data_IF_740144691304
#
_entry.id   IF_740144691304
#
_cell.length_a   1.000
_cell.length_b   1.000
_cell.length_c   1.000
_cell.angle_alpha   90.00
_cell.angle_beta   90.00
_cell.angle_gamma   90.00
#
_symmetry.space_group_name_H-M   'P 1'
#
loop_
_entity.id
_entity.type
_entity.pdbx_description
1 polymer ?
#
# COMPACT_ATOMS: atom_id res chain seq x y z
N UNK A 1 5.47 9.92 3.39
CA UNK A 1 4.12 10.11 3.06
C UNK A 1 3.49 9.79 1.52
N UNK A 2 2.72 8.50 1.57
CA UNK A 2 2.05 8.08 0.12
C UNK A 2 0.27 8.07 0.05
N UNK A 3 0.12 8.13 -0.82
CA UNK A 3 -1.53 8.11 -1.14
C UNK A 3 -2.23 7.20 -1.81
N UNK A 4 -3.30 6.34 -1.82
CA UNK A 4 -4.02 5.35 -2.27
C UNK A 4 -4.62 5.40 -3.41
N UNK A 5 -3.55 5.01 -4.87
CA UNK A 5 -4.71 4.92 -5.96
C UNK A 5 -5.79 3.99 -5.81
N UNK A 6 -6.76 4.78 -6.83
CA UNK A 6 -7.99 4.40 -7.27
C UNK A 6 -7.04 2.71 -8.25
N UNK A 7 -8.63 2.14 -8.24
CA UNK A 7 -8.25 0.58 -8.46
C UNK A 7 -8.18 0.73 -9.91
N UNK A 8 -8.87 1.40 -10.82
CA UNK A 8 -9.54 1.56 -12.24
C UNK A 8 -7.71 2.99 -12.51
N UNK A 9 -7.45 3.97 -11.64
CA UNK A 9 -5.82 4.36 -11.85
C UNK A 9 -4.80 3.23 -12.01
N UNK A 10 -5.17 2.27 -10.45
CA UNK A 10 -3.88 1.47 -10.79
C UNK A 10 -3.63 0.34 -11.99
N UNK A 11 -4.61 0.23 -12.21
CA UNK A 11 -4.77 -0.65 -13.20
C UNK A 11 -4.19 -0.40 -14.76
N UNK A 12 -5.18 1.04 -15.02
CA UNK A 12 -4.06 1.75 -15.93
C UNK A 12 -3.07 2.27 -16.15
N UNK A 13 -2.10 2.09 -15.28
CA UNK A 13 -0.68 2.87 -15.25
C UNK A 13 0.07 1.10 -15.08
N UNK A 14 -0.31 0.14 -15.18
CA UNK A 14 0.64 -1.22 -14.74
C UNK A 14 -0.12 -1.88 -15.98
N UNK A 15 -1.11 -2.05 -17.00
CA UNK A 15 -1.61 -2.38 -18.06
C UNK A 15 -0.73 -2.79 -18.94
N UNK A 16 0.21 -1.79 -19.20
CA UNK A 16 1.17 -1.97 -19.90
C UNK A 16 2.26 -2.78 -19.85
N UNK A 17 2.95 -3.27 -19.33
CA UNK A 17 3.28 -4.43 -18.10
C UNK A 17 2.60 -5.80 -18.48
N UNK A 18 1.63 -5.67 -18.92
CA UNK A 18 0.67 -7.22 -18.75
C UNK A 18 0.62 -7.64 -17.23
N UNK A 19 0.31 -7.19 -16.51
CA UNK A 19 0.08 -7.25 -15.14
C UNK A 19 -1.21 -7.02 -14.75
N UNK A 20 -2.11 -8.13 -14.39
CA UNK A 20 -3.63 -7.13 -14.28
C UNK A 20 -3.84 -7.19 -12.85
N UNK A 21 -4.21 -6.12 -12.09
CA UNK A 21 -5.08 -5.59 -11.17
C UNK A 21 -6.02 -5.99 -10.53
N UNK A 22 -6.38 -6.43 -9.82
CA UNK A 22 -7.54 -7.28 -9.54
C UNK A 22 -8.06 -6.54 -8.09
N UNK A 23 -9.09 -6.56 -7.49
CA UNK A 23 -9.75 -6.05 -6.37
C UNK A 23 -9.01 -6.59 -4.98
N UNK A 24 -8.13 -7.65 -5.00
CA UNK A 24 -7.85 -8.08 -4.40
C UNK A 24 -5.84 -7.32 -4.16
N UNK A 25 -6.15 -6.87 -4.78
CA UNK A 25 -5.05 -5.91 -5.03
C UNK A 25 -5.36 -4.46 -4.37
N UNK A 26 -4.45 -3.45 -3.60
CA UNK A 26 -4.47 -2.02 -3.51
C UNK A 26 -2.72 -1.26 -3.68
N UNK A 27 -2.93 -0.26 -4.49
CA UNK A 27 -1.86 0.61 -4.83
C UNK A 27 -1.55 1.82 -4.15
N UNK A 28 -0.61 2.30 -3.77
CA UNK A 28 -0.05 3.24 -3.09
C UNK A 28 1.50 3.67 -3.40
N UNK A 29 1.17 4.90 -3.82
CA UNK A 29 2.56 5.51 -4.17
C UNK A 29 2.47 7.36 -4.77
N UNK A 30 3.92 7.99 -5.25
CA UNK A 30 3.41 9.17 -5.51
C UNK A 30 2.77 9.21 -6.99
N UNK A 31 1.62 9.53 -7.14
CA UNK A 31 0.85 9.96 -8.59
C UNK A 31 1.71 10.86 -8.93
N UNK A 32 2.82 10.03 -10.23
CA UNK A 32 3.34 11.77 -11.46
C UNK A 32 4.20 12.64 -10.99
N UNK A 33 4.71 12.19 -10.24
CA UNK A 33 6.25 12.73 -9.53
C UNK A 33 7.56 11.86 -10.20
N UNK A 34 8.30 12.68 -10.71
CA UNK A 34 9.75 12.01 -10.63
C UNK A 34 10.66 11.23 -10.28
N UNK A 35 10.28 11.36 -8.91
CA UNK A 35 11.03 10.90 -7.51
C UNK A 35 9.63 9.83 -6.84
N UNK A 36 10.66 8.86 -6.97
CA UNK A 36 9.92 7.27 -6.13
C UNK A 36 10.02 8.02 -4.56
N UNK A 37 8.74 7.99 -4.21
CA UNK A 37 8.69 8.09 -2.67
C UNK A 37 7.51 7.09 -2.13
N UNK A 38 8.27 5.50 -2.21
CA UNK A 38 7.49 4.76 -1.69
C UNK A 38 8.42 3.62 -1.26
N UNK A 39 7.89 2.06 -1.40
CA UNK A 39 8.36 0.88 -1.20
C UNK A 39 9.56 0.99 -1.89
N UNK A 40 10.82 0.21 -1.14
CA UNK A 40 12.44 -0.56 -1.75
C UNK A 40 12.22 -1.64 -2.10
N UNK A 41 13.23 -2.18 -2.44
CA UNK A 41 13.44 -3.36 -3.00
C UNK A 41 13.88 -3.72 -1.44
N UNK A 42 13.56 -4.73 -1.31
CA UNK A 42 14.18 -5.54 0.41
C UNK A 42 12.68 -5.66 1.40
N UNK A 43 11.55 -4.96 0.83
CA UNK A 43 10.84 -4.63 1.70
C UNK A 43 9.54 -5.50 1.23
N UNK A 44 9.76 -6.53 0.59
CA UNK A 44 8.55 -7.46 0.60
C UNK A 44 8.02 -7.91 1.14
N UNK A 45 6.63 -8.20 1.48
CA UNK A 45 5.74 -8.77 2.53
C UNK A 45 5.51 -7.39 3.62
N UNK A 46 6.14 -6.03 3.28
CA UNK A 46 6.23 -5.39 4.71
C UNK A 46 4.99 -4.64 4.58
N UNK A 47 5.24 -4.06 5.73
CA UNK A 47 3.09 -3.46 6.12
C UNK A 47 3.36 -2.08 5.18
N UNK A 48 2.21 -2.08 4.50
CA UNK A 48 1.22 -0.27 4.41
C UNK A 48 0.40 -0.03 5.34
N UNK A 49 0.46 0.82 6.46
CA UNK A 49 -0.12 1.14 7.30
C UNK A 49 -1.17 2.88 7.38
N UNK A 50 -2.06 2.66 7.77
CA UNK A 50 -2.73 3.65 7.83
C UNK A 50 -3.18 4.57 8.86
N UNK A 51 -3.04 5.36 9.29
CA UNK A 51 -3.22 6.56 10.84
C UNK A 51 -4.51 6.78 10.56
N UNK A 52 -5.35 6.21 11.16
CA UNK A 52 -6.84 6.94 11.48
C UNK A 52 -6.35 8.39 12.41
N UNK A 53 -8.16 8.81 12.73
CA UNK A 53 -8.00 10.09 13.35
C UNK A 53 -7.58 10.38 14.68
N UNK A 54 -7.73 9.09 15.61
CA UNK A 54 -7.93 8.50 16.65
C UNK A 54 -6.34 8.12 17.09
N UNK A 55 -5.45 8.27 15.82
CA UNK A 55 -4.32 8.06 15.95
C UNK A 55 -3.69 6.65 16.23
N UNK A 56 -4.85 5.62 15.93
CA UNK A 56 -4.37 4.67 15.80
C UNK A 56 -3.51 3.56 14.29
N UNK A 57 -3.13 2.96 14.26
CA UNK A 57 -2.33 2.57 13.00
C UNK A 57 -3.63 1.12 12.37
N UNK A 58 -3.44 1.36 11.10
CA UNK A 58 -4.28 0.00 10.79
C UNK A 58 -2.98 -0.50 9.52
N UNK A 59 -3.28 -1.79 9.44
CA UNK A 59 -2.60 -2.53 8.54
C UNK A 59 -3.63 -2.66 7.20
N UNK A 60 -3.58 -1.78 6.00
CA UNK A 60 -4.68 -2.02 4.72
C UNK A 60 -3.56 -2.63 3.76
N UNK A 61 -2.53 -2.72 4.05
CA UNK A 61 -1.67 -3.74 3.17
C UNK A 61 -0.71 -4.01 3.29
N UNK A 62 -0.18 -4.95 2.43
CA UNK A 62 1.22 -5.67 1.96
C UNK A 62 1.82 -5.60 0.88
N UNK A 63 3.10 -5.71 1.17
CA UNK A 63 4.18 -5.26 0.19
C UNK A 63 3.91 -6.43 -1.16
N UNK A 64 3.61 -6.15 -2.32
CA UNK A 64 4.28 -7.27 -3.06
C UNK A 64 4.71 -7.10 -4.36
N UNK A 65 5.18 -6.49 -4.71
CA UNK A 65 5.48 -5.24 -5.69
C UNK A 65 5.96 -3.96 -6.06
N UNK A 66 7.01 -3.60 -6.36
CA UNK A 66 7.79 -2.25 -6.49
C UNK A 66 8.67 -2.23 -7.59
N UNK A 67 8.26 -0.57 -8.64
CA UNK A 67 9.01 -0.39 -9.09
C UNK A 67 10.59 0.38 -8.87
N UNK A 68 11.29 -0.83 -8.97
CA UNK A 68 12.98 -0.53 -8.94
C UNK A 68 13.44 0.63 -10.16
N UNK A 69 13.93 1.74 -10.21
CA UNK A 69 14.12 2.46 -10.91
C UNK A 69 12.82 3.11 -12.08
N UNK A 70 11.82 2.97 -11.96
CA UNK A 70 10.64 3.73 -12.22
C UNK A 70 9.97 4.50 -11.46
N UNK A 71 10.33 6.01 -11.65
CA UNK A 71 9.30 6.75 -10.85
C UNK A 71 8.53 6.90 -11.30
N UNK A 72 7.22 7.65 -10.74
CA UNK A 72 6.13 7.74 -11.13
C UNK A 72 4.86 6.90 -11.06
N UNK A 73 5.57 5.44 -10.92
CA UNK A 73 4.13 4.21 -11.06
C UNK A 73 3.98 4.15 -9.26
N UNK A 74 2.10 3.77 -8.91
CA UNK A 74 2.39 3.42 -7.54
C UNK A 74 3.16 2.08 -7.28
N UNK A 75 3.13 1.51 -6.18
CA UNK A 75 3.62 0.40 -5.68
C UNK A 75 2.53 -0.58 -5.28
N UNK A 76 2.23 -1.87 -5.53
CA UNK A 76 1.42 -2.56 -4.97
C UNK A 76 1.61 -3.61 -4.26
N UNK A 77 0.34 -3.88 -3.59
CA UNK A 77 -0.07 -4.31 -1.80
C UNK A 77 -0.88 -5.31 -2.19
N UNK A 78 -0.72 -6.56 -1.53
CA UNK A 78 -2.13 -7.15 -0.87
C UNK A 78 -3.34 -6.03 -0.67
N UNK A 79 -4.50 -6.21 -0.77
CA UNK A 79 -5.52 -5.61 0.05
C UNK A 79 -6.15 -6.38 0.81
N UNK A 80 -5.94 -6.06 2.19
CA UNK A 80 -5.83 -6.65 3.42
C UNK A 80 -7.54 -6.80 3.91
N UNK A 81 -8.45 -5.64 3.34
CA UNK A 81 -9.68 -5.75 3.53
C UNK A 81 -10.73 -6.87 2.83
N UNK A 82 -10.31 -7.33 1.40
CA UNK A 82 -10.03 -8.66 0.36
C UNK A 82 -9.57 -9.72 1.62
N UNK A 83 -8.73 -10.00 2.04
CA UNK A 83 -8.32 -11.43 2.86
C UNK A 83 -9.05 -11.44 4.38
N UNK A 84 -9.41 -10.73 4.67
CA UNK A 84 -10.43 -10.40 6.11
C UNK A 84 -10.71 -11.90 6.39
N UNK A 85 -12.04 -12.29 5.57
CA UNK A 85 -12.30 -13.05 5.98
C UNK A 85 -11.48 -14.69 5.72
N UNK A 86 -10.45 -14.60 5.06
CA UNK A 86 -9.62 -15.83 5.12
C UNK A 86 -9.11 -15.63 6.76
N UNK A 87 -8.36 -14.67 6.92
CA UNK A 87 -7.62 -14.28 7.90
C UNK A 87 -8.43 -14.61 9.39
N UNK A 88 -9.79 -14.30 8.97
CA UNK A 88 -10.62 -14.72 10.57
C UNK A 88 -10.63 -16.03 10.84
N UNK A 89 -10.93 -17.02 9.71
CA UNK A 89 -11.29 -18.30 8.95
C UNK A 89 -9.73 -19.07 9.79
N UNK A 90 -8.92 -18.04 10.04
CA UNK A 90 -7.69 -19.17 10.21
C UNK A 90 -7.11 -18.68 11.60
N UNK A 91 -7.56 -17.72 12.23
CA UNK A 91 -7.67 -17.25 13.58
C UNK A 91 -8.46 -17.97 14.44
N UNK A 92 -9.56 -18.54 14.00
CA UNK A 92 -10.67 -18.62 15.10
C UNK A 92 -11.63 -18.14 15.41
N UNK A 93 -12.16 -18.94 16.54
CA UNK A 93 -13.09 -17.79 17.34
C UNK A 93 -12.99 -17.09 18.31
N UNK A 94 -11.20 -17.23 18.18
CA UNK A 94 -10.13 -16.63 19.35
C UNK A 94 -10.24 -15.01 19.87
N UNK A 95 -10.39 -14.43 18.37
CA UNK A 95 -9.97 -13.05 17.97
C UNK A 95 -10.63 -12.13 17.08
N UNK A 96 -12.07 -11.99 16.71
CA UNK A 96 -12.33 -10.52 16.64
C UNK A 96 -14.08 -10.27 16.95
N UNK A 97 -14.25 -9.62 18.30
CA UNK A 97 -15.28 -9.10 19.39
C UNK A 97 -15.32 -7.78 18.52
N UNK A 98 -14.88 -7.55 18.06
CA UNK A 98 -14.66 -6.15 16.97
C UNK A 98 -15.82 -6.41 15.94
N UNK A 99 -16.79 -5.47 15.51
CA UNK A 99 -17.26 -5.79 14.40
C UNK A 99 -17.36 -5.38 12.92
N UNK A 100 -16.98 -6.13 12.58
CA UNK A 100 -16.91 -5.90 10.60
C UNK A 100 -16.69 -4.57 10.23
N UNK A 101 -17.97 -4.00 10.66
CA UNK A 101 -18.59 -2.41 10.16
C UNK A 101 -17.96 -1.06 10.39
N UNK A 102 -16.56 -1.24 11.10
CA UNK A 102 -15.71 -0.23 11.27
C UNK A 102 -14.61 -0.09 10.05
N UNK A 103 -14.37 -1.15 9.55
CA UNK A 103 -13.53 -1.53 8.53
C UNK A 103 -13.34 -0.56 7.74
N UNK A 104 -14.85 -0.79 6.56
CA UNK A 104 -15.09 -0.17 5.33
C UNK A 104 -15.33 1.15 5.32
N UNK A 105 -15.97 2.13 6.84
CA UNK A 105 -15.79 3.18 7.04
C UNK A 105 -14.79 4.10 7.44
N UNK A 106 -13.69 3.23 7.83
CA UNK A 106 -11.97 3.55 8.04
C UNK A 106 -11.49 3.25 6.38
N UNK A 107 -11.66 2.43 5.57
CA UNK A 107 -11.39 2.75 4.02
C UNK A 107 -10.98 3.68 3.33
N UNK A 108 -12.43 4.59 3.22
CA UNK A 108 -12.92 6.20 2.50
C UNK A 108 -12.11 6.91 3.59
N UNK A 109 -11.59 6.66 4.91
CA UNK A 109 -10.52 7.58 5.72
C UNK A 109 -9.19 7.58 4.76
N UNK A 110 -8.65 6.41 5.09
CA UNK A 110 -7.13 6.39 4.61
C UNK A 110 -7.35 6.56 2.99
N UNK A 111 -8.19 7.03 2.15
CA UNK A 111 -7.93 7.16 0.90
C UNK A 111 -8.11 8.43 0.63
N UNK A 112 -8.27 9.39 1.52
CA UNK A 112 -7.90 10.92 1.71
C UNK A 112 -6.84 11.49 2.86
N UNK A 113 -5.85 10.46 3.30
CA UNK A 113 -5.12 10.64 4.44
C UNK A 113 -3.75 9.86 3.85
N UNK A 114 -2.74 10.27 4.88
CA UNK A 114 -1.23 10.47 3.89
C UNK A 114 -1.22 8.58 4.77
N UNK A 115 -0.42 7.77 3.84
CA UNK A 115 0.19 6.42 4.65
C UNK A 115 1.76 6.44 4.56
N UNK A 116 2.07 5.71 5.33
CA UNK A 116 3.60 5.52 5.54
C UNK A 116 4.33 4.21 4.85
N UNK A 117 4.76 3.83 3.49
CA UNK A 117 5.27 2.86 3.25
C UNK A 117 6.79 2.87 4.06
N UNK A 118 7.14 1.48 3.96
CA UNK A 118 8.39 1.19 5.18
C UNK A 118 9.39 2.12 4.47
N UNK A 119 10.07 2.24 3.37
CA UNK A 119 11.49 3.02 3.41
C UNK A 119 11.37 4.31 3.76
N UNK A 120 9.88 5.17 4.31
CA UNK A 120 10.39 6.04 5.18
C UNK A 120 10.72 6.32 6.50
N UNK A 121 11.15 4.31 7.11
CA UNK A 121 11.40 3.69 8.45
C UNK A 121 12.93 3.63 8.71
N UNK A 122 13.46 3.67 7.65
CA UNK A 122 14.89 3.45 7.14
C UNK A 122 15.81 4.43 6.11
N UNK A 123 16.29 5.06 7.32
CA UNK A 123 16.65 6.39 6.44
C UNK A 123 17.33 5.95 4.71
N UNK A 124 16.73 5.89 3.91
CA UNK A 124 16.91 6.59 2.45
C UNK A 124 16.69 7.40 1.55
N UNK A 125 16.31 8.58 2.41
CA UNK A 125 14.95 9.86 1.21
C UNK A 125 16.87 10.53 0.71
N UNK A 126 18.47 10.03 1.17
CA UNK A 126 19.42 10.87 0.46
C UNK A 126 20.33 9.78 -0.34
N UNK A 127 19.73 8.73 -0.81
CA UNK A 127 20.14 8.40 -2.11
C UNK A 127 19.98 8.91 -3.04
N UNK A 128 20.57 9.49 -4.29
CA UNK A 128 20.17 10.26 -5.08
C UNK A 128 20.99 9.25 -6.27
N UNK A 129 19.61 8.58 -6.85
CA UNK A 129 20.07 7.16 -8.16
C UNK A 129 20.40 8.07 -9.50
N UNK A 130 20.55 9.36 -9.71
CA UNK A 130 20.86 9.77 -10.48
C UNK A 130 22.56 9.99 -11.34
N UNK A 131 23.27 9.54 -10.55
CA UNK A 131 23.96 9.54 -10.72
C UNK A 131 24.84 8.02 -10.97
N UNK A 132 24.47 7.38 -11.90
CA UNK A 132 25.18 6.03 -12.40
C UNK A 132 25.94 6.63 -13.76
N UNK A 133 27.17 7.41 -13.67
CA UNK A 133 27.93 7.51 -14.89
C UNK A 133 29.36 7.86 -14.24
#
# INVERSE_FOLDING_TARGET
>A
WVTITSQEKCDQFIKHYHIGIRNFHICAGPQMKKTHKGTCVGDSGGPLMCNLRDGRWHLVGTLLWVWMFQGGFPDVYSRITYYLPWIRGKLGHIALTHPAQLLDTYFNFCYKHKLLPVCAWLYWDDYDYTNFE
#
